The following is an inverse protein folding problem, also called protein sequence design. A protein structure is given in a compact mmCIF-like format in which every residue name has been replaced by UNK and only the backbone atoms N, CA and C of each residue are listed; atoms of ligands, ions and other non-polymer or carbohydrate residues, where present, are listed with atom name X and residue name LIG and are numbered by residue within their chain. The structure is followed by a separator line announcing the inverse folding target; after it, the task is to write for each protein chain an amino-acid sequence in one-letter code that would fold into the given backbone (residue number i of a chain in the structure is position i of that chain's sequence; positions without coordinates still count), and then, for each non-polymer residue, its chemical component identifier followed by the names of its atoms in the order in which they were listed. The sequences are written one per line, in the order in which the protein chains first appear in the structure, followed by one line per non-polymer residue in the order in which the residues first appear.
data_IF_312447367971
#
_entry.id   IF_312447367971
#
_cell.length_a   1.000
_cell.length_b   1.000
_cell.length_c   1.000
_cell.angle_alpha   90.00
_cell.angle_beta   90.00
_cell.angle_gamma   90.00
#
_symmetry.space_group_name_H-M   'P 1'
#
loop_
_entity.id
_entity.type
_entity.pdbx_description
1 polymer ?
#
# COMPACT_ATOMS: atom_id res chain seq x y z
N UNK A 1 3.37 -10.19 -25.42
CA UNK A 1 3.21 -10.58 -23.86
C UNK A 1 3.81 -10.02 -22.65
N UNK A 2 3.43 -9.46 -21.57
CA UNK A 2 3.90 -8.97 -20.41
C UNK A 2 3.54 -9.60 -19.26
N UNK A 3 4.93 -10.70 -18.16
CA UNK A 3 4.11 -11.16 -17.29
C UNK A 3 4.43 -9.85 -15.79
N UNK A 4 3.41 -9.97 -15.09
CA UNK A 4 3.31 -8.97 -14.08
C UNK A 4 3.58 -10.41 -13.09
N UNK A 5 5.05 -9.82 -12.45
CA UNK A 5 5.56 -11.10 -11.21
C UNK A 5 5.69 -10.72 -9.78
N UNK A 6 4.55 -11.59 -9.00
CA UNK A 6 4.71 -11.53 -7.91
C UNK A 6 5.23 -12.71 -7.07
N UNK A 7 5.87 -12.09 -5.86
CA UNK A 7 6.35 -13.09 -4.83
C UNK A 7 6.44 -13.43 -3.01
N UNK A 8 5.62 -14.41 -3.20
CA UNK A 8 5.27 -14.46 -1.55
C UNK A 8 4.29 -13.20 -0.95
N UNK A 9 3.53 -12.40 -1.80
CA UNK A 9 2.95 -11.65 -1.55
C UNK A 9 1.67 -12.07 -1.29
N UNK A 10 0.68 -11.73 0.11
CA UNK A 10 -0.40 -12.44 0.80
C UNK A 10 -2.10 -11.82 -0.12
N UNK A 11 -2.37 -12.79 -0.43
CA UNK A 11 -3.92 -12.16 -1.11
C UNK A 11 -5.14 -11.19 -0.21
N UNK A 12 -4.16 -10.23 0.18
CA UNK A 12 -5.45 -8.84 0.78
C UNK A 12 -5.85 -8.52 0.19
N UNK A 13 -6.28 -7.13 0.83
CA UNK A 13 -7.11 -6.16 0.26
C UNK A 13 -6.14 -5.42 -0.63
N UNK A 14 -4.55 -4.75 -0.28
CA UNK A 14 -4.09 -4.31 -0.75
C UNK A 14 -3.27 -5.16 -2.21
N UNK A 15 -3.57 -6.41 -1.95
CA UNK A 15 -3.03 -7.50 -3.46
C UNK A 15 -3.99 -6.97 -4.39
N UNK A 16 -5.58 -7.46 -4.24
CA UNK A 16 -6.14 -6.78 -4.99
C UNK A 16 -6.42 -5.51 -5.73
N UNK A 17 -6.05 -4.74 -4.99
CA UNK A 17 -6.00 -3.21 -5.61
C UNK A 17 -4.68 -3.13 -6.39
N UNK A 18 -3.19 -3.63 -5.58
CA UNK A 18 -2.28 -3.26 -5.57
C UNK A 18 -1.85 -3.85 -7.42
N UNK A 19 -2.47 -5.46 -7.74
CA UNK A 19 -2.02 -6.19 -8.19
C UNK A 19 -2.79 -6.72 -9.13
N UNK A 20 -4.01 -7.15 -9.29
CA UNK A 20 -4.81 -7.80 -9.96
C UNK A 20 -5.59 -6.70 -10.24
N UNK A 21 -6.27 -5.21 -9.67
CA UNK A 21 -6.51 -4.51 -10.44
C UNK A 21 -5.78 -3.62 -11.54
N UNK A 22 -4.44 -3.75 -11.28
CA UNK A 22 -3.59 -3.04 -12.06
C UNK A 22 -3.48 -4.04 -13.06
N UNK A 23 -3.03 -5.28 -12.92
CA UNK A 23 -3.10 -5.90 -13.71
C UNK A 23 -4.46 -6.00 -14.94
N UNK A 24 -5.55 -5.59 -14.46
CA UNK A 24 -6.98 -5.34 -14.60
C UNK A 24 -6.74 -4.63 -16.10
N UNK A 25 -6.28 -3.46 -15.50
CA UNK A 25 -6.22 -1.85 -15.99
C UNK A 25 -5.53 -1.56 -16.93
N UNK A 26 -4.16 -2.26 -17.08
CA UNK A 26 -3.18 -2.06 -18.13
C UNK A 26 -3.66 -3.18 -19.11
N UNK A 27 -4.39 -4.41 -19.11
CA UNK A 27 -5.11 -5.25 -19.98
C UNK A 27 -6.12 -3.88 -21.24
N UNK A 28 -6.60 -3.01 -20.13
CA UNK A 28 -7.67 -1.94 -20.77
C UNK A 28 -7.22 -1.05 -21.94
N UNK A 29 -5.73 -0.90 -22.16
CA UNK A 29 -4.78 0.26 -22.60
C UNK A 29 -4.59 0.06 -23.80
N UNK A 30 -5.33 -1.37 -24.27
CA UNK A 30 -4.86 -1.39 -26.08
C UNK A 30 -3.50 -1.99 -25.97
N UNK A 31 -2.49 -2.28 -25.24
CA UNK A 31 -0.91 -2.88 -25.87
C UNK A 31 -0.96 -4.44 -25.02
N UNK A 32 0.02 -4.87 -25.17
CA UNK A 32 0.63 -5.83 -25.16
C UNK A 32 -0.48 -7.19 -24.13
N UNK A 33 -1.33 -8.03 -24.06
CA UNK A 33 -1.78 -8.47 -22.79
C UNK A 33 -0.52 -8.73 -21.82
N UNK A 34 -1.43 -8.45 -20.61
CA UNK A 34 -0.54 -8.17 -19.04
C UNK A 34 -0.98 -9.54 -18.64
N UNK A 35 0.15 -10.65 -17.63
CA UNK A 35 -0.60 -11.73 -17.50
C UNK A 35 -0.21 -11.75 -15.93
N UNK A 36 -0.70 -12.14 -14.89
CA UNK A 36 -0.43 -12.52 -13.64
C UNK A 36 0.87 -13.79 -13.46
N UNK A 37 1.99 -13.39 -13.21
CA UNK A 37 2.53 -15.14 -12.18
C UNK A 37 2.93 -14.73 -11.42
N UNK A 38 2.36 -15.67 -10.08
CA UNK A 38 2.40 -15.08 -9.16
C UNK A 38 2.88 -16.62 -8.14
N UNK A 39 3.99 -16.31 -7.62
CA UNK A 39 4.59 -17.13 -6.37
C UNK A 39 4.45 -17.13 -5.43
N UNK A 40 3.60 -18.28 -4.67
CA UNK A 40 2.87 -18.06 -3.72
C UNK A 40 3.11 -19.28 -2.60
N UNK A 41 3.13 -19.18 -1.24
CA UNK A 41 3.44 -19.87 -0.22
C UNK A 41 2.94 -21.72 -0.36
N UNK A 42 3.43 -22.56 -0.87
CA UNK A 42 3.24 -24.24 -0.43
C UNK A 42 2.25 -24.70 0.50
N UNK A 43 2.18 -23.94 1.58
CA UNK A 43 1.60 -24.31 2.81
C UNK A 43 -0.06 -24.20 2.22
N UNK A 44 -0.82 -22.73 1.74
CA UNK A 44 -2.02 -22.94 1.37
C UNK A 44 -2.27 -22.74 0.20
N UNK A 45 -2.03 -23.60 -0.83
CA UNK A 45 -1.07 -23.37 -2.10
C UNK A 45 -2.48 -22.98 -2.63
N UNK A 46 -3.36 -24.07 -2.83
CA UNK A 46 -4.98 -24.38 -3.30
C UNK A 46 -5.69 -23.45 -2.67
N UNK A 47 -6.22 -22.84 -1.46
CA UNK A 47 -6.84 -21.81 -1.20
C UNK A 47 -6.27 -20.68 -1.53
N UNK A 48 -4.89 -20.39 -1.95
CA UNK A 48 -4.40 -19.10 -2.17
C UNK A 48 -4.31 -19.01 -3.85
N UNK A 49 -4.37 -20.28 -4.56
CA UNK A 49 -4.75 -20.26 -5.99
C UNK A 49 -6.38 -19.45 -6.19
N UNK A 50 -6.95 -20.33 -5.92
CA UNK A 50 -8.25 -20.10 -5.56
C UNK A 50 -8.53 -18.86 -5.42
N UNK A 51 -8.01 -18.07 -4.34
CA UNK A 51 -8.59 -16.77 -4.04
C UNK A 51 -8.16 -15.51 -5.20
N UNK A 52 -7.01 -15.89 -5.90
CA UNK A 52 -6.19 -15.10 -6.71
C UNK A 52 -7.09 -15.50 -8.46
N UNK A 53 -7.03 -16.27 -8.59
CA UNK A 53 -8.11 -16.77 -9.63
C UNK A 53 -9.53 -16.41 -9.57
N UNK A 54 -10.11 -16.39 -8.69
CA UNK A 54 -11.39 -15.65 -8.73
C UNK A 54 -11.49 -14.44 -9.06
N UNK A 55 -10.26 -13.44 -8.37
CA UNK A 55 -9.87 -11.84 -8.90
C UNK A 55 -9.57 -11.93 -10.40
N UNK A 56 -8.34 -12.94 -10.77
CA UNK A 56 -7.50 -12.80 -12.13
C UNK A 56 -7.67 -14.10 -12.70
N UNK A 57 -9.00 -14.75 -13.31
CA UNK A 57 -9.16 -16.04 -13.88
C UNK A 57 -7.67 -16.97 -14.66
N UNK A 58 -7.26 -15.25 -15.43
CA UNK A 58 -5.48 -16.11 -16.30
C UNK A 58 -4.65 -16.40 -15.75
N UNK A 59 -4.40 -15.43 -14.40
CA UNK A 59 -3.61 -15.83 -13.33
C UNK A 59 -2.61 -17.11 -13.49
N UNK A 60 -1.53 -17.30 -13.32
CA UNK A 60 -0.30 -18.53 -13.34
C UNK A 60 -0.06 -18.29 -12.10
N UNK A 61 -0.52 -19.30 -10.77
CA UNK A 61 -0.33 -19.43 -9.65
C UNK A 61 0.65 -20.73 -9.61
N UNK A 62 1.77 -20.59 -8.83
CA UNK A 62 2.81 -21.11 -8.64
C UNK A 62 3.53 -21.49 -7.34
N UNK A 63 3.27 -22.95 -7.12
CA UNK A 63 4.06 -22.82 -5.55
C UNK A 63 5.59 -22.22 -5.57
N UNK A 64 5.69 -21.78 -4.38
CA UNK A 64 7.36 -21.39 -4.20
C UNK A 64 8.06 -22.64 -3.49
N UNK A 65 9.42 -22.34 -3.79
CA UNK A 65 10.43 -23.21 -2.81
C UNK A 65 10.27 -22.66 -1.55
N UNK A 66 10.34 -23.37 -0.50
CA UNK A 66 10.00 -22.76 1.08
C UNK A 66 10.71 -22.32 1.17
N UNK A 67 10.92 -21.08 2.49
CA UNK A 67 11.70 -21.21 3.34
C UNK A 67 12.69 -19.84 3.05
N UNK A 68 12.38 -18.74 3.25
CA UNK A 68 13.11 -17.03 2.69
C UNK A 68 14.82 -17.73 2.46
N UNK A 69 15.41 -18.19 3.17
CA UNK A 69 17.10 -18.08 2.92
C UNK A 69 16.88 -18.83 1.57
N UNK A 70 16.20 -19.88 0.96
CA UNK A 70 16.13 -20.28 -0.27
C UNK A 70 15.16 -19.59 -1.23
N UNK A 71 15.29 -18.43 -1.15
CA UNK A 71 14.30 -17.25 -2.46
C UNK A 71 14.83 -17.43 -3.64
N UNK A 72 16.55 -17.24 -3.45
CA UNK A 72 17.03 -17.05 -5.21
C UNK A 72 16.62 -18.77 -5.92
N UNK A 73 16.73 -19.79 -5.43
CA UNK A 73 16.07 -20.95 -6.12
C UNK A 73 14.75 -20.86 -7.23
N UNK A 74 13.66 -19.95 -6.50
CA UNK A 74 12.37 -19.63 -7.43
C UNK A 74 13.34 -19.11 -8.77
N UNK A 75 14.06 -18.48 -8.88
CA UNK A 75 14.76 -17.89 -10.51
C UNK A 75 14.56 -18.99 -11.31
N UNK A 76 14.57 -20.32 -11.12
CA UNK A 76 14.54 -21.53 -12.06
C UNK A 76 12.99 -21.23 -12.38
N UNK A 77 12.07 -21.33 -11.08
CA UNK A 77 10.30 -21.07 -11.59
C UNK A 77 10.51 -19.96 -12.80
N UNK A 78 10.65 -18.75 -12.50
CA UNK A 78 10.38 -18.01 -13.22
C UNK A 78 11.43 -18.31 -14.71
N UNK A 79 12.03 -18.59 -14.41
CA UNK A 79 13.20 -18.79 -15.46
C UNK A 79 11.98 -19.69 -16.91
N UNK A 80 11.57 -20.66 -16.31
CA UNK A 80 10.59 -22.26 -16.77
C UNK A 80 9.82 -21.31 -17.46
N UNK A 81 8.83 -20.59 -16.57
CA UNK A 81 7.44 -19.78 -16.92
C UNK A 81 8.13 -18.75 -17.78
N UNK A 82 9.31 -18.15 -17.78
CA UNK A 82 9.68 -17.67 -19.27
C UNK A 82 9.93 -18.70 -20.42
N UNK A 83 10.44 -19.24 -20.59
CA UNK A 83 10.45 -20.39 -21.45
C UNK A 83 9.10 -20.69 -22.14
N UNK A 84 8.06 -21.02 -21.23
CA UNK A 84 6.95 -21.41 -22.09
C UNK A 84 6.27 -20.12 -22.55
N UNK A 85 6.45 -18.93 -21.35
CA UNK A 85 5.40 -17.97 -22.35
C UNK A 85 6.00 -16.98 -22.79
N UNK A 86 7.44 -17.12 -23.12
CA UNK A 86 8.32 -15.85 -24.02
C UNK A 86 7.58 -14.53 -24.29
N UNK A 87 7.62 -14.38 -22.66
CA UNK A 87 7.26 -12.75 -22.64
C UNK A 87 8.57 -11.87 -23.22
N UNK A 88 8.08 -10.79 -23.51
CA UNK A 88 9.01 -9.47 -23.96
C UNK A 88 9.44 -8.68 -22.97
N UNK A 89 8.49 -8.74 -21.98
CA UNK A 89 8.96 -8.17 -20.38
C UNK A 89 8.57 -8.48 -19.32
N UNK A 90 8.71 -8.30 -18.50
CA UNK A 90 8.36 -8.59 -16.93
C UNK A 90 8.25 -7.58 -16.28
N UNK A 91 7.35 -7.10 -15.62
CA UNK A 91 7.17 -5.83 -14.40
C UNK A 91 7.12 -6.93 -13.33
N UNK A 92 7.96 -6.75 -12.59
CA UNK A 92 8.15 -7.27 -11.48
C UNK A 92 7.85 -6.62 -9.92
N UNK A 93 6.98 -7.43 -9.24
CA UNK A 93 6.95 -6.39 -7.52
C UNK A 93 7.83 -7.16 -6.52
N UNK A 94 8.50 -5.77 -5.94
CA UNK A 94 9.47 -6.14 -4.97
C UNK A 94 10.72 -6.24 -5.65
N UNK A 95 11.59 -6.02 -4.83
CA UNK A 95 13.20 -6.45 -4.83
C UNK A 95 13.60 -7.54 -5.29
N UNK A 96 12.84 -8.60 -4.75
CA UNK A 96 13.25 -10.35 -5.11
C UNK A 96 12.65 -11.01 -6.42
N UNK A 97 11.15 -10.54 -6.55
CA UNK A 97 11.03 -10.88 -8.08
C UNK A 97 11.35 -10.04 -8.79
N UNK A 98 11.80 -8.82 -9.02
CA UNK A 98 13.16 -8.09 -9.96
C UNK A 98 13.81 -9.01 -9.77
N UNK A 99 14.78 -9.36 -9.13
CA UNK A 99 16.38 -10.44 -8.91
C UNK A 99 16.11 -11.39 -9.71
N UNK A 100 15.13 -12.45 -9.57
CA UNK A 100 14.39 -13.39 -10.17
C UNK A 100 14.07 -13.05 -12.29
N UNK A 101 13.86 -12.30 -12.01
CA UNK A 101 13.55 -11.57 -13.50
C UNK A 101 14.85 -10.99 -14.27
N UNK A 102 15.42 -10.43 -13.19
CA UNK A 102 16.89 -9.94 -14.03
C UNK A 102 17.56 -10.91 -14.52
N UNK A 103 17.67 -12.29 -13.68
CA UNK A 103 18.37 -13.78 -13.60
C UNK A 103 17.68 -14.38 -14.96
N UNK A 104 16.01 -14.07 -15.58
CA UNK A 104 15.39 -14.89 -16.43
C UNK A 104 16.27 -13.92 -17.83
N UNK A 105 16.35 -12.54 -17.27
CA UNK A 105 16.61 -11.82 -18.43
C UNK A 105 18.61 -11.94 -19.33
N UNK A 106 19.35 -12.09 -17.86
CA UNK A 106 20.62 -12.89 -18.05
C UNK A 106 21.30 -13.98 -19.09
N UNK A 107 19.42 -14.56 -18.97
CA UNK A 107 19.38 -15.94 -19.81
C UNK A 107 18.94 -15.73 -21.29
N UNK A 108 18.98 -14.63 -21.97
CA UNK A 108 17.87 -13.97 -23.03
C UNK A 108 16.58 -14.83 -22.81
N UNK A 109 15.92 -14.98 -21.76
CA UNK A 109 14.44 -15.97 -21.69
C UNK A 109 13.30 -14.32 -21.61
N UNK A 110 14.04 -13.40 -21.85
CA UNK A 110 13.45 -11.82 -21.33
C UNK A 110 13.96 -10.90 -21.88
N UNK A 111 13.23 -9.67 -22.67
CA UNK A 111 13.87 -8.80 -23.21
C UNK A 111 14.03 -7.96 -22.19
N UNK A 112 12.97 -7.23 -21.60
CA UNK A 112 13.05 -6.17 -20.55
C UNK A 112 12.83 -6.83 -19.52
N UNK A 113 12.78 -5.63 -18.17
CA UNK A 113 12.57 -6.01 -16.82
C UNK A 113 12.22 -4.73 -16.05
N UNK A 114 10.88 -4.35 -15.48
CA UNK A 114 10.64 -3.28 -14.98
C UNK A 114 10.59 -3.53 -13.25
N UNK A 115 11.10 -2.94 -12.35
CA UNK A 115 10.91 -3.04 -11.07
C UNK A 115 9.91 -2.36 -10.76
N UNK A 116 8.78 -2.96 -10.12
CA UNK A 116 7.06 -2.30 -9.52
C UNK A 116 8.05 -2.24 -7.82
N UNK A 117 8.46 -1.26 -7.58
CA UNK A 117 8.97 -0.66 -6.14
C UNK A 117 7.78 -0.09 -5.40
N UNK A 118 7.39 -0.81 -3.97
CA UNK A 118 5.89 -0.33 -3.56
C UNK A 118 6.76 0.38 -1.69
N UNK A 119 8.03 0.76 -1.71
CA UNK A 119 8.85 1.14 -0.68
C UNK A 119 10.56 1.22 -0.96
N UNK A 120 11.07 1.56 0.10
CA UNK A 120 12.93 1.44 0.27
C UNK A 120 12.77 -0.26 1.44
N UNK A 121 12.59 -1.13 0.32
CA UNK A 121 12.45 -2.69 1.23
C UNK A 121 13.58 -2.76 1.74
N UNK A 122 15.13 -2.81 1.66
CA UNK A 122 16.14 -2.96 2.63
C UNK A 122 15.82 -1.64 4.13
N UNK A 123 15.73 -0.48 3.92
CA UNK A 123 15.07 -0.22 4.66
C UNK A 123 14.01 -0.54 5.73
N UNK A 124 13.23 -1.24 5.54
CA UNK A 124 11.99 -2.04 5.96
C UNK A 124 12.47 -3.66 6.79
N UNK A 125 13.34 -3.94 6.01
CA UNK A 125 14.25 -5.10 6.54
C UNK A 125 15.07 -4.90 7.87
N UNK A 126 15.70 -3.30 7.30
CA UNK A 126 16.40 -3.36 8.67
C UNK A 126 15.64 -2.42 10.37
N UNK A 127 14.55 -1.69 9.68
CA UNK A 127 13.83 -0.94 10.95
C UNK A 127 13.18 -2.01 11.48
N UNK A 128 12.31 -2.81 10.59
CA UNK A 128 11.34 -3.68 11.35
C UNK A 128 11.77 -5.15 11.36
N UNK A 129 13.06 -5.46 11.38
CA UNK A 129 13.42 -7.15 11.60
C UNK A 129 12.25 -7.90 10.85
N UNK A 130 11.78 -7.47 9.44
CA UNK A 130 10.97 -8.59 8.45
C UNK A 130 11.45 -10.06 8.85
N UNK A 131 12.78 -10.40 8.62
CA UNK A 131 13.34 -11.68 9.26
C UNK A 131 14.49 -11.41 10.42
N UNK A 132 14.56 -12.76 10.84
CA UNK A 132 15.26 -12.61 11.86
C UNK A 132 16.32 -13.61 11.51
N UNK A 133 17.53 -12.75 10.63
CA UNK A 133 18.40 -13.08 9.83
C UNK A 133 19.76 -11.76 9.60
N UNK A 134 20.14 -11.36 10.22
CA UNK A 134 21.42 -10.72 9.78
C UNK A 134 22.29 -10.47 8.23
N UNK A 135 22.21 -11.81 8.43
CA UNK A 135 23.34 -11.76 7.42
C UNK A 135 22.33 -11.58 5.72
N UNK A 136 21.08 -11.91 6.15
CA UNK A 136 20.25 -12.16 4.73
C UNK A 136 19.71 -10.96 4.89
N UNK A 137 19.55 -9.37 6.16
CA UNK A 137 19.12 -8.16 5.91
C UNK A 137 20.04 -7.89 5.31
N UNK A 138 21.45 -7.69 5.46
CA UNK A 138 22.72 -7.24 4.91
C UNK A 138 22.87 -7.50 3.19
N UNK A 139 22.46 -8.74 3.08
CA UNK A 139 22.39 -8.55 1.24
C UNK A 139 21.08 -8.49 0.74
N UNK A 140 20.53 -7.92 1.61
CA UNK A 140 18.99 -7.28 1.05
C UNK A 140 18.72 -5.59 0.35
N UNK A 141 20.24 -5.18 1.00
CA UNK A 141 20.78 -3.80 0.48
C UNK A 141 21.13 -4.22 -1.14
N UNK A 142 22.11 -4.79 -1.16
CA UNK A 142 22.75 -5.23 -2.43
C UNK A 142 21.70 -5.70 -3.63
N UNK A 143 20.68 -6.40 -3.23
CA UNK A 143 19.61 -7.04 -4.21
C UNK A 143 18.96 -5.83 -4.80
N UNK A 144 18.37 -4.98 -3.80
CA UNK A 144 17.82 -3.79 -4.10
C UNK A 144 18.79 -2.76 -4.96
N UNK A 145 19.98 -2.48 -4.42
CA UNK A 145 20.85 -1.64 -5.30
C UNK A 145 20.96 -2.33 -6.71
N UNK A 146 20.97 -3.93 -6.72
CA UNK A 146 20.57 -4.47 -7.99
C UNK A 146 19.69 -3.96 -8.95
N UNK A 147 18.27 -4.15 -8.28
CA UNK A 147 16.74 -3.74 -8.91
C UNK A 147 17.07 -2.42 -9.12
N UNK A 148 17.21 -1.62 -8.67
CA UNK A 148 17.17 -0.19 -9.00
C UNK A 148 17.82 0.02 -10.08
N UNK A 149 19.44 -0.51 -9.67
CA UNK A 149 20.06 0.21 -11.25
C UNK A 149 20.18 -0.58 -12.53
N UNK A 150 19.95 -2.33 -12.69
CA UNK A 150 20.03 -2.88 -13.64
C UNK A 150 18.43 -2.76 -14.34
N UNK A 151 17.51 -2.59 -13.93
CA UNK A 151 16.58 -2.50 -14.51
C UNK A 151 16.04 -1.95 -15.65
N UNK A 152 15.40 -1.89 -16.56
CA UNK A 152 14.95 -1.23 -17.94
C UNK A 152 14.15 -0.25 -17.68
N UNK A 153 13.23 -0.45 -16.74
CA UNK A 153 12.02 0.04 -16.35
C UNK A 153 12.06 0.17 -14.71
N UNK A 154 11.20 1.75 -14.28
CA UNK A 154 11.42 1.57 -12.52
C UNK A 154 9.37 1.74 -13.02
N UNK A 155 8.88 1.40 -11.96
CA UNK A 155 7.74 2.10 -11.02
C UNK A 155 7.79 2.42 -9.78
N UNK A 156 7.93 3.95 -9.36
CA UNK A 156 8.08 4.07 -7.53
C UNK A 156 6.75 4.42 -7.55
N UNK A 157 6.46 4.32 -6.25
CA UNK A 157 5.04 4.21 -5.84
C UNK A 157 4.88 6.45 -5.19
N UNK A 158 6.52 6.83 -4.91
CA UNK A 158 6.53 8.11 -4.85
C UNK A 158 8.00 8.70 -5.10
N UNK A 159 7.74 10.10 -5.08
CA UNK A 159 9.08 11.23 -5.79
C UNK A 159 10.07 11.01 -4.19
N UNK A 160 9.57 10.71 -3.51
CA UNK A 160 10.44 10.23 -2.33
C UNK A 160 11.25 9.43 -2.68
N UNK A 161 10.90 7.83 -3.13
CA UNK A 161 11.63 6.96 -3.12
C UNK A 161 12.51 6.97 -4.11
N UNK A 162 11.99 7.62 -5.30
CA UNK A 162 13.18 7.91 -6.51
C UNK A 162 14.16 8.82 -5.94
N UNK A 163 14.39 10.29 -4.67
CA UNK A 163 15.16 10.79 -4.24
C UNK A 163 16.27 9.74 -3.58
N UNK A 164 15.20 8.76 -2.81
CA UNK A 164 15.92 8.00 -2.10
C UNK A 164 16.80 6.90 -2.69
N UNK A 165 16.70 6.32 -4.46
CA UNK A 165 17.60 5.98 -5.35
C UNK A 165 18.66 7.00 -5.49
N UNK A 166 18.31 8.00 -6.26
CA UNK A 166 19.48 8.68 -6.39
C UNK A 166 20.50 9.11 -5.30
N UNK A 167 20.16 8.89 -4.07
CA UNK A 167 21.17 9.42 -3.03
C UNK A 167 21.63 8.30 -2.36
N UNK A 168 20.81 7.00 -2.31
CA UNK A 168 21.48 6.13 -1.71
C UNK A 168 22.10 4.88 -2.98
N UNK A 169 21.83 5.09 -3.86
CA UNK A 169 22.38 3.86 -4.64
C UNK A 169 22.82 5.01 -6.26
N UNK A 170 22.86 6.06 -6.15
CA UNK A 170 23.26 7.14 -7.20
C UNK A 170 22.49 6.33 -8.47
N UNK A 171 21.35 6.22 -8.45
CA UNK A 171 20.46 6.40 -9.83
C UNK A 171 20.43 7.99 -10.30
N UNK A 172 20.90 7.90 -11.35
CA UNK A 172 20.27 9.22 -12.22
C UNK A 172 19.68 8.68 -13.16
N UNK A 173 19.33 7.42 -13.49
CA UNK A 173 18.62 7.32 -14.75
C UNK A 173 17.23 8.25 -15.26
N UNK A 174 16.39 8.26 -15.83
CA UNK A 174 15.06 8.47 -16.14
C UNK A 174 14.12 7.89 -16.57
N UNK A 175 14.36 6.50 -16.73
CA UNK A 175 13.79 5.39 -16.94
C UNK A 175 13.02 5.05 -15.66
N UNK A 176 11.99 5.40 -15.11
CA UNK A 176 11.02 5.69 -14.06
C UNK A 176 9.76 6.38 -14.31
N UNK A 177 9.20 6.09 -13.78
CA UNK A 177 7.14 6.31 -13.72
C UNK A 177 6.74 6.26 -12.19
N UNK A 178 6.61 7.56 -11.73
CA UNK A 178 5.92 7.51 -10.31
C UNK A 178 4.38 7.64 -10.73
N UNK A 179 3.60 6.16 -10.02
CA UNK A 179 2.60 5.88 -9.37
C UNK A 179 2.30 5.31 -7.75
N UNK A 180 1.50 6.27 -7.32
CA UNK A 180 1.18 6.32 -5.33
C UNK A 180 0.25 4.87 -6.39
N UNK A 181 0.22 4.61 -4.86
CA UNK A 181 -0.66 3.65 -4.31
C UNK A 181 -2.30 3.71 -4.86
N UNK A 182 -2.89 3.02 -5.57
CA UNK A 182 -3.88 3.54 -5.96
C UNK A 182 -4.86 3.02 -5.66
N UNK A 183 -6.73 3.14 -5.53
CA UNK A 183 -7.64 2.88 -4.55
C UNK A 183 -7.74 1.59 -5.50
N UNK A 184 -8.53 0.67 -4.22
CA UNK A 184 -9.52 -0.59 -4.97
C UNK A 184 -10.69 0.14 -5.05
N UNK A 185 -11.47 -0.84 -6.19
CA UNK A 185 -12.78 -0.33 -6.60
C UNK A 185 -13.85 -0.12 -5.55
N UNK A 186 -13.84 -0.77 -4.37
CA UNK A 186 -14.55 -0.34 -3.43
C UNK A 186 -14.46 0.95 -2.80
N UNK A 187 -13.40 1.16 -3.18
CA UNK A 187 -13.09 3.02 -2.56
C UNK A 187 -14.06 4.34 -3.60
N UNK A 188 -13.74 3.20 -5.40
CA UNK A 188 -13.87 3.98 -6.36
C UNK A 188 -15.66 4.31 -5.89
N UNK A 189 -16.23 3.23 -5.81
CA UNK A 189 -17.91 3.19 -6.03
C UNK A 189 -18.63 4.60 -5.04
N UNK A 190 -19.69 5.11 -5.68
CA UNK A 190 -19.74 5.84 -4.47
C UNK A 190 -20.65 5.15 -3.17
N UNK A 191 -20.23 4.99 -2.19
CA UNK A 191 -21.06 4.42 -1.19
C UNK A 191 -22.36 5.55 -0.40
N UNK A 192 -23.39 5.57 -0.48
CA UNK A 192 -24.49 6.49 0.51
C UNK A 192 -23.34 6.71 1.79
N UNK A 193 -24.66 8.11 2.45
CA UNK A 193 -24.50 8.85 3.59
C UNK A 193 -24.00 7.88 4.90
N UNK A 194 -23.09 7.46 5.51
CA UNK A 194 -22.55 6.66 6.54
C UNK A 194 -23.52 6.95 8.18
N UNK A 195 -24.36 7.54 7.67
CA UNK A 195 -25.62 7.54 8.54
C UNK A 195 -26.14 7.04 9.59
N UNK A 196 -26.65 5.74 8.65
CA UNK A 196 -26.81 4.16 9.16
C UNK A 196 -25.52 3.80 10.00
N UNK A 197 -24.76 3.35 9.53
CA UNK A 197 -23.40 2.98 10.00
C UNK A 197 -22.65 3.55 11.44
N UNK A 198 -22.86 4.95 11.35
CA UNK A 198 -23.07 5.94 12.56
C UNK A 198 -23.85 6.00 13.49
N UNK A 199 -25.24 5.30 13.53
CA UNK A 199 -26.03 4.71 14.99
C UNK A 199 -25.72 3.56 15.51
N UNK A 200 -25.63 2.51 14.10
CA UNK A 200 -25.15 1.33 14.49
C UNK A 200 -23.97 0.83 15.55
N UNK A 201 -22.58 2.28 15.13
CA UNK A 201 -21.54 2.02 15.98
C UNK A 201 -21.82 2.70 17.19
N UNK A 202 -22.94 3.49 17.44
CA UNK A 202 -23.42 4.05 18.83
C UNK A 202 -22.54 5.19 18.70
N UNK A 203 -22.75 6.25 17.40
CA UNK A 203 -22.03 7.76 17.50
C UNK A 203 -22.68 9.02 17.66
N UNK A 204 -22.99 9.24 18.67
CA UNK A 204 -24.01 10.81 18.67
C UNK A 204 -23.56 11.31 17.74
N UNK A 205 -24.72 12.65 17.15
CA UNK A 205 -23.99 13.84 15.85
C UNK A 205 -23.71 14.31 16.67
N UNK A 206 -23.10 14.37 18.00
CA UNK A 206 -22.43 15.68 18.40
C UNK A 206 -20.88 14.94 18.99
N UNK A 207 -20.51 13.88 18.67
CA UNK A 207 -19.44 13.17 19.18
C UNK A 207 -18.23 13.40 17.70
N UNK A 208 -16.96 13.78 17.71
CA UNK A 208 -16.48 13.91 16.72
C UNK A 208 -15.44 12.39 17.05
N UNK A 209 -15.41 11.71 15.42
CA UNK A 209 -15.22 10.44 15.55
C UNK A 209 -13.35 9.95 14.79
N UNK A 210 -13.18 9.92 14.91
CA UNK A 210 -11.34 9.24 14.17
C UNK A 210 -11.41 8.45 13.90
N UNK A 211 -10.71 7.19 12.89
CA UNK A 211 -10.78 6.48 12.50
C UNK A 211 -9.45 6.02 12.07
N UNK A 212 -8.98 4.79 12.36
CA UNK A 212 -8.03 4.01 11.56
C UNK A 212 -8.43 2.90 11.55
N UNK A 213 -7.65 2.76 10.25
CA UNK A 213 -7.97 1.67 8.96
C UNK A 213 -6.90 0.84 8.76
N UNK A 214 -6.75 -0.72 9.52
CA UNK A 214 -5.81 -1.48 8.77
C UNK A 214 -4.42 -2.21 9.21
N UNK A 215 -3.64 -2.74 9.41
CA UNK A 215 -3.09 -4.09 9.98
C UNK A 215 -2.22 -3.41 10.98
N UNK A 216 -2.09 -4.01 12.21
CA UNK A 216 -1.33 -3.20 13.30
C UNK A 216 0.53 -3.90 13.20
N UNK A 217 0.81 -3.56 11.92
CA UNK A 217 2.20 -4.36 11.07
C UNK A 217 3.71 -2.86 12.64
N UNK A 218 4.48 -3.18 12.14
CA UNK A 218 5.60 -2.40 13.00
C UNK A 218 5.44 -0.91 12.20
N UNK A 219 5.58 -1.01 11.27
CA UNK A 219 5.57 0.23 10.39
C UNK A 219 4.27 1.42 10.78
N UNK A 220 3.14 0.51 11.28
CA UNK A 220 2.14 1.40 11.68
C UNK A 220 1.98 1.97 13.04
N UNK A 221 3.30 2.68 13.85
CA UNK A 221 3.95 3.00 14.86
C UNK A 221 2.84 3.51 15.81
N UNK A 222 1.94 1.57 16.28
CA UNK A 222 0.48 2.26 17.02
C UNK A 222 1.38 2.33 18.32
N UNK A 223 2.49 2.15 18.95
CA UNK A 223 2.92 3.17 20.57
C UNK A 223 2.89 4.25 19.81
N UNK A 224 3.00 5.36 19.05
CA UNK A 224 3.13 6.63 18.90
C UNK A 224 1.68 7.25 18.92
N UNK A 225 0.94 6.37 18.15
CA UNK A 225 -0.74 6.53 17.90
C UNK A 225 -0.86 6.58 19.11
N UNK A 226 -1.32 5.46 19.92
CA UNK A 226 -1.88 5.18 21.20
C UNK A 226 -1.28 6.15 22.01
N UNK A 227 -0.14 6.75 21.98
CA UNK A 227 0.37 7.85 23.16
C UNK A 227 -0.54 9.05 22.81
N UNK A 228 -0.34 9.58 21.33
CA UNK A 228 -1.17 10.86 21.09
C UNK A 228 -3.18 10.18 20.94
N UNK A 229 -3.30 9.37 20.91
CA UNK A 229 -5.22 8.96 21.33
C UNK A 229 -5.25 9.37 23.03
N UNK A 230 -4.52 9.26 23.70
CA UNK A 230 -4.44 8.83 25.23
C UNK A 230 -4.61 10.23 25.13
N UNK A 231 -3.72 11.05 24.71
CA UNK A 231 -3.97 12.81 25.58
C UNK A 231 -4.76 13.43 25.18
N UNK A 232 -5.08 13.38 23.55
CA UNK A 232 -6.52 13.81 22.89
C UNK A 232 -7.83 13.16 23.80
N UNK A 233 -7.86 11.95 23.99
CA UNK A 233 -9.28 11.34 24.63
C UNK A 233 -9.42 11.84 26.23
N UNK A 234 -8.11 12.15 26.87
CA UNK A 234 -8.24 12.73 28.31
C UNK A 234 -8.64 14.51 28.62
N UNK A 235 -8.45 14.90 26.97
CA UNK A 235 -8.66 16.36 27.43
C UNK A 235 -10.04 16.57 26.07
N UNK A 236 -10.19 15.51 25.25
CA UNK A 236 -11.47 15.79 24.71
C UNK A 236 -12.54 15.33 24.89
N UNK A 237 -13.59 15.37 25.81
CA UNK A 237 -14.46 14.49 26.21
C UNK A 237 -15.32 13.65 25.01
N UNK A 238 -15.97 14.69 23.81
CA UNK A 238 -16.45 14.18 22.64
C UNK A 238 -16.22 13.07 21.41
N UNK A 239 -14.51 13.13 21.76
CA UNK A 239 -13.95 12.72 20.71
C UNK A 239 -13.89 10.80 21.33
N UNK A 240 -13.90 10.23 19.62
CA UNK A 240 -14.25 8.81 19.84
C UNK A 240 -13.40 8.59 18.70
N UNK A 241 -12.56 7.17 18.95
CA UNK A 241 -11.98 6.90 18.38
C UNK A 241 -12.29 4.81 17.73
N UNK A 242 -12.60 5.17 16.18
CA UNK A 242 -12.55 3.72 15.99
C UNK A 242 -11.67 3.40 14.76
N UNK A 243 -11.09 1.52 15.24
CA UNK A 243 -10.55 1.41 14.90
C UNK A 243 -10.41 -0.05 14.45
N UNK A 244 -10.67 0.12 12.99
CA UNK A 244 -10.64 -1.17 11.66
C UNK A 244 -9.81 -1.81 11.69
N UNK A 245 -9.80 -2.81 12.43
CA UNK A 245 -8.36 -3.93 12.19
C UNK A 245 -8.71 -4.75 13.13
N UNK A 246 -7.62 -6.12 13.11
CA UNK A 246 -7.73 -6.82 13.77
C UNK A 246 -7.58 -6.66 14.99
N UNK A 247 -7.58 -8.07 16.10
CA UNK A 247 -7.18 -7.96 17.48
C UNK A 247 -5.96 -7.66 17.62
N UNK A 248 -5.78 -6.30 18.76
CA UNK A 248 -4.31 -5.99 18.79
C UNK A 248 -4.54 -5.76 20.07
N UNK A 249 -3.48 -5.54 21.32
CA UNK A 249 -3.45 -5.54 23.05
C UNK A 249 -3.47 -4.42 23.51
N UNK A 250 -2.52 -3.62 22.44
CA UNK A 250 -2.46 -2.24 22.35
C UNK A 250 -3.99 -1.31 22.15
N UNK A 251 -4.60 -1.54 21.61
CA UNK A 251 -6.31 -1.35 21.09
C UNK A 251 -6.97 -1.57 22.57
N UNK A 252 -6.88 -2.89 22.53
CA UNK A 252 -7.76 -2.97 23.66
C UNK A 252 -7.42 -2.56 24.97
N UNK A 253 -6.01 -2.47 25.50
CA UNK A 253 -5.80 -1.68 26.52
C UNK A 253 -6.41 -0.13 26.76
N UNK A 254 -6.38 0.50 25.18
CA UNK A 254 -6.87 1.49 25.04
C UNK A 254 -8.52 1.78 24.96
N UNK A 255 -8.73 1.02 24.69
CA UNK A 255 -11.03 0.72 24.68
C UNK A 255 -11.27 0.19 26.47
N UNK A 256 -10.07 -0.23 27.04
CA UNK A 256 -10.46 -0.65 28.40
C UNK A 256 -10.01 0.92 29.26
N UNK A 257 -9.49 1.65 28.75
CA UNK A 257 -8.65 3.32 29.73
C UNK A 257 -10.14 3.86 29.21
N UNK A 258 -10.67 3.87 28.72
CA UNK A 258 -11.84 4.74 27.70
C UNK A 258 -12.87 4.18 27.38
N UNK A 259 -13.63 3.78 27.80
CA UNK A 259 -14.75 2.90 27.86
C UNK A 259 -16.02 3.76 27.07
N UNK A 260 -16.66 3.31 26.00
CA UNK A 260 -17.41 3.25 25.04
C UNK A 260 -17.10 4.85 24.04
N UNK A 261 -15.47 5.28 24.11
CA UNK A 261 -15.57 6.03 23.62
C UNK A 261 -13.96 5.46 22.20
N UNK A 262 -13.17 4.33 23.06
CA UNK A 262 -12.61 4.00 21.88
C UNK A 262 -13.17 2.71 21.30
N UNK A 263 -13.82 1.95 20.05
CA UNK A 263 -14.40 0.65 19.81
C UNK A 263 -13.48 0.25 18.87
N UNK A 264 -13.50 -1.25 19.02
CA UNK A 264 -12.61 -1.91 17.37
C UNK A 264 -13.55 -2.70 16.79
N UNK A 265 -13.30 -2.83 15.05
CA UNK A 265 -14.29 -3.59 14.46
C UNK A 265 -13.40 -4.03 13.05
N UNK A 266 -13.21 -5.73 13.18
CA UNK A 266 -12.70 -5.66 11.68
C UNK A 266 -14.20 -6.15 10.70
N UNK A 267 -14.13 -5.58 9.68
CA UNK A 267 -14.71 -5.54 8.75
C UNK A 267 -14.28 -6.16 8.10
N UNK A 268 -15.00 -6.48 6.61
CA UNK A 268 -15.19 -7.31 5.39
C UNK A 268 -14.33 -6.12 4.67
N UNK A 269 -13.41 -6.64 3.35
CA UNK A 269 -13.53 -5.04 3.12
C UNK A 269 -14.68 -4.45 2.22
N UNK A 270 -15.73 -4.73 1.96
CA UNK A 270 -16.65 -4.27 1.04
C UNK A 270 -17.41 -3.20 2.18
N UNK A 271 -17.30 -3.62 3.43
CA UNK A 271 -18.09 -2.74 4.43
C UNK A 271 -17.04 -1.59 4.98
N UNK A 272 -16.19 -1.30 4.66
CA UNK A 272 -14.98 -0.54 5.07
C UNK A 272 -14.81 0.78 4.65
N UNK A 273 -15.52 0.90 3.25
CA UNK A 273 -15.85 2.18 2.63
C UNK A 273 -17.27 3.20 3.27
N UNK A 274 -17.91 2.18 3.86
CA UNK A 274 -19.62 2.85 4.76
C UNK A 274 -18.74 3.43 6.29
N UNK A 275 -17.76 2.27 6.77
CA UNK A 275 -17.76 2.59 8.17
C UNK A 275 -17.02 3.89 7.76
N UNK A 276 -16.39 4.14 7.13
CA UNK A 276 -15.04 5.28 6.95
C UNK A 276 -15.68 6.80 6.99
N UNK A 277 -17.05 6.43 6.23
CA UNK A 277 -18.15 7.58 6.19
C UNK A 277 -18.75 8.06 6.95
N UNK A 278 -18.88 7.53 8.52
CA UNK A 278 -19.65 7.26 9.48
C UNK A 278 -18.77 8.09 10.22
N UNK A 279 -17.34 8.04 10.22
CA UNK A 279 -16.13 8.98 10.59
C UNK A 279 -16.42 10.34 10.35
N UNK A 280 -14.96 10.95 11.25
CA UNK A 280 -15.14 12.92 10.79
C UNK A 280 -13.78 12.94 10.20
N UNK A 281 -12.81 12.23 10.81
CA UNK A 281 -11.02 12.22 10.49
C UNK A 281 -10.47 10.99 10.69
N UNK A 282 -9.89 10.70 9.91
CA UNK A 282 -8.93 9.82 9.68
C UNK A 282 -7.39 9.95 10.16
N UNK A 283 -6.66 8.81 10.77
CA UNK A 283 -5.44 8.79 11.11
C UNK A 283 -4.63 8.30 10.63
N UNK A 284 -3.81 8.61 10.09
CA UNK A 284 -2.15 8.36 9.35
C UNK A 284 -0.97 8.85 9.51
N UNK A 285 -1.10 8.33 11.41
CA UNK A 285 0.16 8.74 11.85
C UNK A 285 1.12 7.92 12.42
N UNK A 286 2.48 8.22 12.20
CA UNK A 286 3.40 7.16 12.07
C UNK A 286 4.92 7.45 12.49
N UNK A 287 5.93 6.97 13.12
CA UNK A 287 7.31 7.45 13.62
C UNK A 287 7.66 7.58 12.20
N UNK A 288 8.75 8.39 12.44
CA UNK A 288 10.34 9.10 11.36
C UNK A 288 11.09 7.83 10.75
N UNK A 289 10.87 7.19 9.73
CA UNK A 289 11.99 6.08 9.75
C UNK A 289 12.03 6.40 8.00
N UNK A 290 12.75 5.70 7.74
CA UNK A 290 13.08 5.81 6.02
C UNK A 290 11.70 5.48 5.70
N UNK A 291 11.18 4.10 6.27
CA UNK A 291 9.92 3.44 5.18
C UNK A 291 8.70 4.49 5.18
N UNK A 292 8.60 5.12 6.51
CA UNK A 292 7.58 6.12 6.50
C UNK A 292 7.66 7.35 5.45
N UNK A 293 8.96 7.89 4.68
CA UNK A 293 9.88 8.69 4.41
C UNK A 293 9.13 8.46 3.19
N UNK A 294 9.47 7.60 2.33
CA UNK A 294 9.35 6.99 1.12
C UNK A 294 7.74 6.33 0.84
N UNK A 295 7.07 6.46 1.92
CA UNK A 295 5.61 5.44 1.67
C UNK A 295 4.73 6.03 0.95
N UNK A 296 4.00 5.19 0.20
CA UNK A 296 2.58 6.02 -0.59
C UNK A 296 1.58 4.69 0.30
N UNK A 297 1.09 4.88 1.32
CA UNK A 297 0.11 4.23 1.83
C UNK A 297 -1.14 4.16 1.82
N UNK A 298 -2.02 3.00 0.94
CA UNK A 298 -3.58 3.07 0.25
C UNK A 298 -4.19 3.68 1.04
N UNK A 299 -4.46 3.40 2.72
CA UNK A 299 -4.93 4.29 3.28
C UNK A 299 -5.20 5.32 3.24
N UNK A 300 -4.35 6.20 2.70
CA UNK A 300 -4.49 7.90 2.63
C UNK A 300 -5.51 8.04 1.12
N UNK A 301 -5.39 7.58 0.39
CA UNK A 301 -6.29 7.61 -0.71
C UNK A 301 -8.06 7.06 -0.54
N UNK A 302 -7.47 6.26 0.44
CA UNK A 302 -9.09 5.26 1.05
C UNK A 302 -9.82 6.32 1.65
N UNK A 303 -9.17 6.80 2.88
CA UNK A 303 -9.53 7.86 3.86
C UNK A 303 -10.53 8.96 3.01
N UNK A 304 -9.74 9.64 2.17
CA UNK A 304 -10.06 11.07 1.29
C UNK A 304 -10.84 10.31 0.07
N UNK A 305 -10.95 9.27 -0.63
CA UNK A 305 -12.41 8.84 -1.70
C UNK A 305 -13.69 8.86 -0.81
N UNK A 306 -13.27 8.65 0.73
CA UNK A 306 -15.04 8.65 1.77
C UNK A 306 -14.87 9.86 2.26
N UNK A 307 -14.41 10.89 1.86
CA UNK A 307 -14.13 12.39 1.91
C UNK A 307 -14.13 12.85 3.95
N UNK A 308 -13.16 11.70 4.26
CA UNK A 308 -12.16 12.38 5.01
C UNK A 308 -10.75 12.84 5.20
N UNK A 309 -11.22 13.95 5.60
CA UNK A 309 -9.94 15.23 5.92
C UNK A 309 -8.97 13.81 7.03
N UNK A 310 -7.25 14.10 6.71
CA UNK A 310 -6.61 12.97 7.28
C UNK A 310 -5.75 14.03 7.95
N UNK A 311 -5.24 13.05 9.54
CA UNK A 311 -4.40 13.93 10.42
C UNK A 311 -3.14 13.32 9.44
N UNK A 312 -2.04 13.75 9.63
CA UNK A 312 -0.72 13.09 8.86
C UNK A 312 0.31 13.27 9.51
N UNK A 313 1.61 12.22 9.86
CA UNK A 313 2.17 12.75 10.30
C UNK A 313 3.57 13.43 9.12
N UNK A 314 4.68 14.89 9.75
CA UNK A 314 4.93 15.56 8.90
C UNK A 314 5.87 14.59 7.71
N UNK A 315 5.87 13.34 7.40
CA UNK A 315 7.26 12.99 6.62
C UNK A 315 6.70 11.44 6.14
N UNK A 316 5.28 11.58 5.98
CA UNK A 316 4.71 10.30 5.19
C UNK A 316 5.04 10.65 3.37
N UNK A 317 6.00 10.21 2.65
CA UNK A 317 6.09 10.44 1.67
C UNK A 317 6.24 11.35 0.94
N UNK A 318 5.19 11.72 -0.30
CA UNK A 318 4.58 13.00 -0.50
C UNK A 318 3.51 13.28 -0.31
N UNK A 319 3.06 12.65 0.78
CA UNK A 319 1.59 12.83 1.04
C UNK A 319 1.16 14.13 1.92
N UNK A 320 2.29 13.99 3.32
CA UNK A 320 2.23 15.49 3.78
C UNK A 320 2.61 16.88 3.79
N UNK A 321 3.07 16.90 2.32
CA UNK A 321 3.19 17.99 1.68
C UNK A 321 1.65 18.14 1.17
N UNK A 322 1.03 17.55 0.13
CA UNK A 322 -0.24 17.03 -0.18
C UNK A 322 -1.46 17.68 0.18
N UNK A 323 -1.51 16.93 1.92
CA UNK A 323 -2.34 17.18 3.06
C UNK A 323 -2.23 18.96 3.02
N UNK A 324 -0.80 19.67 3.13
CA UNK A 324 -0.98 21.24 3.68
C UNK A 324 -1.33 21.92 2.63
N UNK A 325 -0.55 21.62 1.28
CA UNK A 325 -1.11 22.43 -0.10
C UNK A 325 -2.21 22.37 -0.47
N UNK A 326 -3.20 21.06 -0.15
CA UNK A 326 -4.36 20.73 -1.10
C UNK A 326 -5.73 21.10 0.49
N UNK A 327 -4.96 21.64 1.40
CA UNK A 327 -6.19 21.27 2.59
C UNK A 327 -6.69 20.20 2.69
N UNK A 328 -6.32 18.90 2.94
CA UNK A 328 -6.76 17.72 2.80
C UNK A 328 -6.89 17.17 4.18
N UNK A 329 -6.60 18.00 5.06
CA UNK A 329 -6.39 17.73 7.02
C UNK A 329 -5.49 18.74 7.46
N UNK A 330 -4.48 17.72 8.31
CA UNK A 330 -3.65 18.86 9.31
C UNK A 330 -2.54 17.50 8.92
N UNK A 331 -1.31 18.20 8.77
CA UNK A 331 -0.33 17.65 9.52
C UNK A 331 -0.02 18.15 10.86
N UNK A 332 0.92 16.67 11.75
CA UNK A 332 1.08 16.67 12.97
C UNK A 332 2.37 16.28 12.84
N UNK A 333 3.35 17.10 13.76
CA UNK A 333 4.73 16.57 14.16
C UNK A 333 4.39 15.96 15.66
N UNK A 334 5.35 14.66 15.63
CA UNK A 334 5.99 14.42 17.15
C UNK A 334 6.28 15.50 17.87
N UNK A 335 5.49 15.13 19.05
CA UNK A 335 5.13 15.89 20.38
C UNK A 335 4.34 16.98 19.97
N UNK A 336 3.64 17.44 18.98
CA UNK A 336 2.50 18.27 19.55
C UNK A 336 1.61 17.22 20.00
N UNK A 337 -0.23 18.19 20.83
CA UNK A 337 -0.98 17.74 21.15
C UNK A 337 -1.98 17.74 19.59
N UNK A 338 -2.82 16.36 19.86
CA UNK A 338 -4.06 16.37 18.60
C UNK A 338 -4.50 17.51 18.88
N UNK A 339 -4.43 18.17 17.69
CA UNK A 339 -5.52 19.39 17.47
C UNK A 339 -7.08 19.11 17.59
N UNK A 340 -8.36 19.83 18.14
CA UNK A 340 -9.29 20.06 18.33
C UNK A 340 -10.01 20.04 16.83
N UNK A 341 -10.68 18.98 16.66
CA UNK A 341 -11.13 18.34 15.46
C UNK A 341 -12.95 18.53 15.41
N UNK A 342 -12.91 19.60 14.68
CA UNK A 342 -15.14 19.36 14.47
C UNK A 342 -15.04 18.42 13.04
N UNK A 343 -15.73 18.21 13.02
CA UNK A 343 -16.64 17.51 11.95
C UNK A 343 -16.89 18.06 10.95
N UNK A 344 -16.48 17.21 9.75
CA UNK A 344 -16.16 18.20 8.35
C UNK A 344 -17.75 18.78 7.61
N UNK A 345 -17.22 19.78 7.34
CA UNK A 345 -18.70 20.15 6.64
C UNK A 345 -18.53 19.76 4.75
N UNK A 346 -19.83 19.60 4.33
CA UNK A 346 -19.96 18.91 3.29
C UNK A 346 -18.80 19.03 1.94
N UNK A 347 -18.41 20.31 1.79
CA UNK A 347 -17.45 21.07 0.89
C UNK A 347 -15.82 20.51 1.21
N UNK A 348 -15.99 20.66 2.64
CA UNK A 348 -14.51 19.49 2.76
C UNK A 348 -14.29 18.48 2.63
N UNK A 349 -15.68 17.02 2.81
CA UNK A 349 -15.70 15.86 2.45
C UNK A 349 -15.80 15.43 0.74
N UNK A 350 -16.34 16.68 -0.02
CA UNK A 350 -16.48 16.66 -1.21
C UNK A 350 -15.11 16.83 -2.20
N UNK A 351 -14.44 17.74 -1.17
CA UNK A 351 -12.99 18.21 -1.66
C UNK A 351 -11.74 17.00 -1.42
N UNK A 352 -11.86 15.95 -0.31
CA UNK A 352 -11.54 15.29 -0.29
C UNK A 352 -11.39 14.21 -1.18
N UNK A 353 -12.69 13.63 -1.25
CA UNK A 353 -13.34 12.76 -2.10
C UNK A 353 -12.75 13.39 -3.77
N UNK A 354 -12.77 13.99 -4.35
CA UNK A 354 -12.96 14.87 -5.81
C UNK A 354 -11.44 14.75 -5.73
N UNK A 355 -10.34 15.18 -4.85
CA UNK A 355 -9.23 14.85 -4.76
C UNK A 355 -8.82 13.46 -5.24
N UNK A 356 -9.00 12.58 -4.29
CA UNK A 356 -8.55 11.05 -4.24
C UNK A 356 -8.65 10.46 -5.33
N UNK A 357 -10.33 11.08 -6.16
CA UNK A 357 -10.63 10.34 -7.68
C UNK A 357 -10.12 10.57 -8.85
N UNK A 358 -9.39 12.14 -8.73
CA UNK A 358 -8.81 12.63 -9.46
C UNK A 358 -6.91 12.30 -9.73
N UNK A 359 -6.63 11.90 -8.63
CA UNK A 359 -5.04 11.62 -8.34
C UNK A 359 -4.93 10.13 -8.07
N UNK A 360 -5.92 9.27 -7.17
CA UNK A 360 -5.77 8.07 -6.69
C UNK A 360 -6.52 7.01 -7.70
N UNK A 361 -7.07 7.25 -8.74
CA UNK A 361 -7.72 6.27 -9.31
C UNK A 361 -6.79 5.52 -10.70
N UNK A 362 -6.56 4.72 -10.99
CA UNK A 362 -5.65 3.89 -12.15
C UNK A 362 -6.05 4.67 -13.29
N UNK A 363 -7.03 5.17 -13.34
CA UNK A 363 -7.54 6.01 -14.60
C UNK A 363 -6.66 7.24 -14.67
N UNK A 364 -6.27 7.97 -13.50
CA UNK A 364 -5.39 9.22 -13.03
C UNK A 364 -4.04 8.65 -13.91
N UNK A 365 -3.54 7.78 -13.53
CA UNK A 365 -2.50 7.25 -13.66
C UNK A 365 -2.59 6.44 -15.32
N UNK A 366 -3.30 6.87 -16.31
CA UNK A 366 -2.92 5.86 -17.67
C UNK A 366 -1.98 5.84 -18.54
N UNK A 367 -1.53 7.36 -18.35
CA UNK A 367 -0.15 7.83 -19.34
C UNK A 367 1.16 7.57 -18.47
N UNK A 368 1.32 7.12 -17.34
CA UNK A 368 2.33 6.48 -16.70
C UNK A 368 2.40 4.98 -17.15
N UNK A 369 1.19 4.66 -17.06
CA UNK A 369 0.98 2.96 -17.24
C UNK A 369 1.39 2.99 -18.77
N UNK A 370 1.13 3.50 -19.63
CA UNK A 370 1.31 3.50 -20.99
C UNK A 370 2.94 3.39 -21.35
N UNK A 371 3.35 4.25 -20.58
CA UNK A 371 4.98 4.65 -20.85
C UNK A 371 5.42 3.80 -20.53
N UNK A 372 4.98 2.91 -19.13
CA UNK A 372 5.85 1.77 -18.46
C UNK A 372 5.47 0.56 -19.44
N UNK A 373 4.05 -0.04 -20.01
CA UNK A 373 4.14 -0.85 -20.90
C UNK A 373 4.85 -0.60 -22.16
N UNK A 374 5.10 0.77 -23.24
CA UNK A 374 5.55 0.80 -23.96
C UNK A 374 7.18 0.61 -23.77
N UNK A 375 7.95 0.64 -22.85
CA UNK A 375 9.23 0.56 -22.32
C UNK A 375 8.89 -1.13 -22.35
N UNK A 376 8.73 -1.89 -22.20
CA UNK A 376 8.52 -3.30 -21.93
C UNK A 376 8.22 -4.49 -23.50
N UNK A 377 7.79 -3.49 -24.40
CA UNK A 377 7.87 -4.32 -25.57
C UNK A 377 8.64 -3.93 -26.47
#
# INVERSE_FOLDING_TARGET
MILYLTYNDQPSGVYWSQVTDVVAHLNTLGGPRVRLLALVSARDYFTIRRKIRAHCPDAVVLPMVPQMKRWRVNAAIVALACRWFRPTGIIARGVLATWMALRARDKALVGKVCLDARGAYAGEWEEYRIVDDDALIAQFRAVEREAVLQTDMRLAVSQALVRHWQERYGYTGQQHVVVPCTLGRAHEEHVGPGGAMRSELGFAESDVVLVYSGSVAGWQSFGLLGGLLRGALAEQPKLKVLFLSPPDSGIDGLAAEFPGRVLRRFLQAEEVPQALQACDAALLVREDTLTNRVASPTKFAEYLANGLPVVISAHIGDFSQLVQVQRLGHVWNEGDALPVLGRPVPEERQRCRSFSLANFTKQAHTEAYRTLVAALT
#
